data_IF_922461808157
#
_entry.id   IF_922461808157
#
_cell.length_a   1.000
_cell.length_b   1.000
_cell.length_c   1.000
_cell.angle_alpha   90.00
_cell.angle_beta   90.00
_cell.angle_gamma   90.00
#
_symmetry.space_group_name_H-M   'P 1'
#
loop_
_entity.id
_entity.type
_entity.pdbx_description
1 polymer ?
#
# COMPACT_ATOMS: atom_id res chain seq x y z
N UNK A 1 1.23 -17.40 14.68
CA UNK A 1 1.87 -15.83 14.41
C UNK A 1 2.90 -16.57 13.43
N UNK A 2 2.41 -16.40 12.01
CA UNK A 2 3.97 -16.26 11.28
C UNK A 2 5.07 -15.41 11.30
N UNK A 3 6.08 -15.92 11.24
CA UNK A 3 7.43 -15.02 11.30
C UNK A 3 7.25 -14.13 10.28
N UNK A 4 7.45 -12.67 11.24
CA UNK A 4 6.89 -11.63 10.02
C UNK A 4 8.00 -11.77 8.97
N UNK A 5 7.81 -11.74 7.48
CA UNK A 5 9.04 -12.32 6.40
C UNK A 5 9.49 -10.59 6.49
N UNK A 6 10.78 -10.83 6.84
CA UNK A 6 11.81 -10.09 6.64
C UNK A 6 11.67 -9.36 4.92
N UNK A 7 11.85 -8.37 4.50
CA UNK A 7 11.55 -7.33 3.45
C UNK A 7 12.34 -7.47 2.27
N UNK A 8 12.89 -7.98 1.28
CA UNK A 8 13.33 -8.72 0.24
C UNK A 8 14.42 -7.38 -0.49
N UNK A 9 13.75 -6.26 0.35
CA UNK A 9 14.31 -5.03 -0.14
C UNK A 9 14.34 -3.72 0.25
N UNK A 10 14.49 -2.28 0.31
CA UNK A 10 13.92 -1.10 0.76
C UNK A 10 14.41 -0.35 -0.12
N UNK A 11 13.36 0.16 -0.28
CA UNK A 11 13.61 1.79 -1.28
C UNK A 11 12.91 3.13 -0.18
N UNK A 12 13.79 3.97 -0.56
CA UNK A 12 13.81 5.09 -0.30
C UNK A 12 12.87 6.02 -1.09
N UNK A 13 12.00 7.03 -0.21
CA UNK A 13 10.60 7.86 -0.93
C UNK A 13 10.49 8.96 -0.19
N UNK A 14 9.99 10.10 -1.07
CA UNK A 14 9.51 11.17 -0.30
C UNK A 14 7.99 11.24 0.30
N UNK A 15 7.28 11.68 0.77
CA UNK A 15 6.21 12.15 1.01
C UNK A 15 5.09 12.19 -0.05
N UNK A 16 5.19 13.05 -0.98
CA UNK A 16 4.79 13.31 -2.59
C UNK A 16 4.84 11.97 -3.30
N UNK A 17 6.34 11.16 -3.44
CA UNK A 17 6.03 9.91 -3.81
C UNK A 17 5.07 8.87 -3.15
N UNK A 18 4.96 9.09 -1.76
CA UNK A 18 3.80 7.98 -1.02
C UNK A 18 2.44 8.47 -1.25
N UNK A 19 2.22 9.56 -1.00
CA UNK A 19 0.62 10.33 -1.99
C UNK A 19 0.53 10.00 -3.31
N UNK A 20 1.31 9.81 -4.09
CA UNK A 20 1.15 9.44 -5.49
C UNK A 20 0.91 8.26 -5.12
N UNK A 21 1.85 7.03 -4.75
CA UNK A 21 1.47 5.62 -4.70
C UNK A 21 0.05 5.56 -4.36
N UNK A 22 -0.07 5.96 -3.22
CA UNK A 22 -1.46 5.65 -2.60
C UNK A 22 -2.49 5.85 -3.27
N UNK A 23 -3.01 7.18 -4.03
CA UNK A 23 -3.81 7.72 -5.46
C UNK A 23 -3.63 6.48 -6.49
N UNK A 24 -2.14 5.88 -6.45
CA UNK A 24 -1.92 4.76 -7.53
C UNK A 24 -3.16 3.68 -7.39
N UNK A 25 -2.56 3.01 -5.92
CA UNK A 25 -3.17 1.92 -5.34
C UNK A 25 -4.79 2.54 -5.56
N UNK A 26 -5.43 2.92 -4.97
CA UNK A 26 -6.60 3.24 -4.97
C UNK A 26 -6.98 3.32 -6.29
N UNK A 27 -6.92 3.85 -7.67
CA UNK A 27 -7.21 4.11 -8.59
C UNK A 27 -7.11 1.89 -9.12
N UNK A 28 -6.08 1.88 -8.91
CA UNK A 28 -5.72 0.04 -9.35
C UNK A 28 -6.90 -0.96 -8.58
N UNK A 29 -7.41 -0.19 -7.04
CA UNK A 29 -8.53 -0.81 -6.79
C UNK A 29 -9.97 -0.96 -7.29
N UNK A 30 -9.82 0.39 -7.75
CA UNK A 30 -10.90 0.68 -7.95
C UNK A 30 -11.46 0.10 -9.70
N UNK A 31 -10.43 0.09 -10.25
CA UNK A 31 -10.74 -0.73 -11.25
C UNK A 31 -9.96 -1.98 -11.58
N UNK A 32 -10.15 -2.88 -10.44
CA UNK A 32 -9.34 -4.11 -10.44
C UNK A 32 -10.19 -4.96 -10.70
N UNK A 33 -10.20 -5.87 -11.50
CA UNK A 33 -11.33 -7.00 -12.41
C UNK A 33 -11.69 -7.85 -11.22
N UNK A 34 -10.52 -7.90 -10.04
CA UNK A 34 -11.26 -9.07 -8.90
C UNK A 34 -11.30 -10.23 -9.36
N UNK A 35 -11.75 -11.26 -8.37
CA UNK A 35 -12.13 -12.22 -8.85
C UNK A 35 -13.09 -12.84 -9.75
N UNK A 36 -13.69 -13.79 -10.36
CA UNK A 36 -12.31 -14.89 -10.76
C UNK A 36 -11.47 -14.75 -11.61
N UNK A 37 -11.23 -13.48 -12.14
CA UNK A 37 -10.66 -12.79 -13.32
C UNK A 37 -9.08 -12.47 -13.03
N UNK A 38 -8.43 -12.82 -11.43
CA UNK A 38 -7.69 -12.09 -11.06
C UNK A 38 -7.57 -13.22 -9.11
N UNK A 39 -6.67 -13.59 -8.93
CA UNK A 39 -6.34 -14.46 -7.57
C UNK A 39 -6.84 -13.39 -6.17
N UNK A 40 -7.85 -13.79 -5.12
CA UNK A 40 -8.34 -13.28 -3.76
C UNK A 40 -6.81 -12.49 -3.45
N UNK A 41 -5.99 -13.32 -3.34
CA UNK A 41 -4.79 -12.53 -3.15
C UNK A 41 -4.09 -11.51 -3.20
N UNK A 42 -4.50 -11.27 -4.47
CA UNK A 42 -3.70 -10.06 -5.38
C UNK A 42 -4.76 -8.84 -4.57
N UNK A 43 -6.01 -8.37 -4.16
CA UNK A 43 -6.77 -8.16 -4.10
C UNK A 43 -6.99 -7.58 -2.87
N UNK A 44 -6.15 -8.53 -2.09
CA UNK A 44 -5.85 -8.47 -0.43
C UNK A 44 -4.78 -7.98 -0.07
N UNK A 45 -3.52 -8.03 -0.75
CA UNK A 45 -2.45 -7.20 -1.39
C UNK A 45 -2.58 -5.74 -1.37
N UNK A 46 -3.52 -5.78 -2.53
CA UNK A 46 -3.38 -3.99 -2.92
C UNK A 46 -4.34 -3.33 -1.87
N UNK A 47 -5.62 -3.78 -0.84
CA UNK A 47 -5.66 -3.30 0.35
C UNK A 47 -4.82 -3.13 1.36
N UNK A 48 -4.08 -3.98 1.49
CA UNK A 48 -2.48 -3.66 2.63
C UNK A 48 -1.75 -2.78 2.03
N UNK A 49 -1.54 -2.59 0.75
CA UNK A 49 -0.90 -1.26 0.80
C UNK A 49 -1.36 -0.41 0.77
N UNK A 50 -2.44 -0.08 0.45
CA UNK A 50 -3.51 1.19 0.58
C UNK A 50 -3.19 1.55 2.37
N UNK A 51 -3.88 0.45 2.82
CA UNK A 51 -3.93 1.27 4.62
C UNK A 51 -2.45 0.99 4.92
N UNK A 52 -1.68 0.39 4.38
CA UNK A 52 0.12 1.04 4.58
C UNK A 52 0.75 2.15 4.37
N UNK A 53 -0.07 2.65 2.89
CA UNK A 53 0.69 4.11 2.47
C UNK A 53 -0.09 5.28 3.18
N UNK A 54 -1.39 4.81 3.59
CA UNK A 54 -2.87 5.68 4.32
C UNK A 54 -1.59 6.02 5.64
N UNK A 55 -1.65 5.07 6.68
CA UNK A 55 -0.93 4.67 7.76
C UNK A 55 0.54 5.63 8.08
N UNK A 56 1.55 5.55 6.61
CA UNK A 56 2.83 6.55 6.32
C UNK A 56 2.44 7.83 6.09
N UNK A 57 1.35 8.09 5.45
CA UNK A 57 0.83 9.76 5.07
C UNK A 57 0.37 10.33 6.70
N UNK A 58 -0.75 9.48 7.58
CA UNK A 58 -0.71 9.64 8.61
C UNK A 58 0.22 10.10 9.69
N UNK A 59 0.91 9.05 9.96
CA UNK A 59 2.13 9.18 10.94
C UNK A 59 3.32 10.74 10.31
N UNK A 60 3.78 10.74 8.98
CA UNK A 60 3.80 12.08 8.35
C UNK A 60 3.18 13.16 9.24
N UNK A 61 1.62 13.50 9.04
CA UNK A 61 1.16 14.38 9.20
C UNK A 61 1.16 14.83 10.93
N UNK A 62 1.31 13.76 11.50
CA UNK A 62 1.30 13.92 13.01
C UNK A 62 2.51 14.06 13.80
N UNK A 63 3.47 13.22 13.26
CA UNK A 63 5.03 13.51 13.57
C UNK A 63 5.74 14.85 12.80
N UNK A 64 5.46 15.13 11.90
CA UNK A 64 6.42 16.68 11.41
C UNK A 64 5.91 17.65 12.51
N UNK A 65 7.23 18.33 12.61
CA UNK A 65 7.70 18.72 13.17
C UNK A 65 7.15 20.16 12.93
#
# INVERSE_FOLDING_TARGET
MSPEKEPDYTVNLSIEDIRLLHHCVEQGIKYWPGAPARPYQEQEHMWYLRDSMCRMILDYQFNQP
#
